data_IF_905345102167
#
_entry.id   IF_905345102167
#
_cell.length_a   1.000
_cell.length_b   1.000
_cell.length_c   1.000
_cell.angle_alpha   90.00
_cell.angle_beta   90.00
_cell.angle_gamma   90.00
#
_symmetry.space_group_name_H-M   'P 1'
#
loop_
_entity.id
_entity.type
_entity.pdbx_description
1 polymer ?
#
# COMPACT_ATOMS: atom_id res chain seq x y z
N UNK A 1 -20.75 -20.82 1.77
CA UNK A 1 -19.42 -20.75 1.47
C UNK A 1 -19.80 -19.13 0.70
N UNK A 2 -20.49 -18.47 0.13
CA UNK A 2 -21.08 -17.37 -0.79
C UNK A 2 -20.44 -16.55 0.51
N UNK A 3 -21.19 -16.06 1.76
CA UNK A 3 -20.63 -15.41 2.67
C UNK A 3 -19.57 -15.20 3.01
N UNK A 4 -18.76 -16.53 3.62
CA UNK A 4 -17.27 -16.36 3.28
C UNK A 4 -16.19 -15.75 2.26
N UNK A 5 -16.42 -15.68 1.12
CA UNK A 5 -16.06 -15.41 0.08
C UNK A 5 -16.42 -14.15 -0.01
N UNK A 6 -17.90 -13.32 -0.10
CA UNK A 6 -18.21 -12.08 0.23
C UNK A 6 -17.14 -11.12 1.31
N UNK A 7 -16.75 -11.93 2.22
CA UNK A 7 -15.54 -11.70 3.40
C UNK A 7 -14.55 -11.52 2.71
N UNK A 8 -13.74 -12.41 2.15
CA UNK A 8 -12.67 -12.09 1.63
C UNK A 8 -12.72 -10.71 0.48
N UNK A 9 -13.59 -11.01 -0.38
CA UNK A 9 -13.34 -9.20 -1.37
C UNK A 9 -13.52 -8.21 -0.61
N UNK A 10 -14.65 -8.15 0.73
CA UNK A 10 -14.13 -6.98 1.49
C UNK A 10 -13.16 -6.57 1.61
N UNK A 11 -12.42 -7.93 2.51
CA UNK A 11 -10.71 -8.07 2.64
C UNK A 11 -10.27 -7.31 1.72
N UNK A 12 -9.92 -7.56 0.34
CA UNK A 12 -9.34 -7.66 -0.42
C UNK A 12 -9.91 -6.11 -0.87
N UNK A 13 -10.77 -5.44 -1.31
CA UNK A 13 -11.20 -4.16 -1.34
C UNK A 13 -10.10 -3.24 -0.19
N UNK A 14 -10.25 -3.41 0.97
CA UNK A 14 -9.77 -2.85 2.28
C UNK A 14 -8.17 -2.64 2.08
N UNK A 15 -7.76 -4.05 1.62
CA UNK A 15 -6.38 -3.74 1.03
C UNK A 15 -5.99 -2.80 -0.03
N UNK A 16 -6.57 -2.62 -1.17
CA UNK A 16 -6.75 -2.26 -2.47
C UNK A 16 -6.75 -0.68 -1.80
N UNK A 17 -8.03 -0.42 -1.19
CA UNK A 17 -7.45 1.38 -0.52
C UNK A 17 -6.59 1.49 0.24
N UNK A 18 -6.04 1.13 0.97
CA UNK A 18 -4.99 0.92 1.92
C UNK A 18 -3.65 1.14 0.82
N UNK A 19 -3.33 0.56 -0.16
CA UNK A 19 -2.31 0.65 -1.19
C UNK A 19 -2.65 1.48 -1.76
N UNK A 20 -3.31 1.78 -2.22
CA UNK A 20 -3.83 3.65 -3.08
C UNK A 20 -3.51 4.62 -2.14
N UNK A 21 -4.33 4.68 -0.73
CA UNK A 21 -3.93 5.64 0.22
C UNK A 21 -2.05 5.42 0.50
N UNK A 22 -1.77 4.43 0.77
CA UNK A 22 -0.05 4.53 0.57
C UNK A 22 0.60 5.14 -0.57
N UNK A 23 0.36 4.74 -1.75
CA UNK A 23 0.57 5.28 -2.97
C UNK A 23 0.81 6.78 -3.07
N UNK A 24 -0.75 7.26 -3.31
CA UNK A 24 -0.91 8.42 -3.10
C UNK A 24 -0.05 9.38 -2.22
N UNK A 25 -0.28 8.84 -0.75
CA UNK A 25 0.07 9.38 0.64
C UNK A 25 1.92 9.33 0.72
N UNK A 26 2.67 8.46 -0.14
CA UNK A 26 3.96 8.41 0.11
C UNK A 26 4.91 9.16 0.00
N UNK A 27 4.37 10.40 -0.81
CA UNK A 27 5.79 11.41 -0.32
C UNK A 27 5.25 12.70 1.06
N UNK A 28 4.27 12.34 1.36
CA UNK A 28 4.03 13.23 2.83
C UNK A 28 4.55 11.76 4.05
N UNK A 29 4.34 11.22 4.00
CA UNK A 29 4.71 9.84 4.98
C UNK A 29 6.21 9.73 4.55
N UNK A 30 7.13 9.59 3.45
CA UNK A 30 8.19 9.41 3.27
C UNK A 30 8.90 10.82 3.39
N UNK A 31 8.57 11.82 3.34
CA UNK A 31 8.83 13.23 4.06
C UNK A 31 9.00 13.14 5.65
N UNK A 32 7.95 13.16 6.12
CA UNK A 32 7.59 12.85 7.58
C UNK A 32 8.27 11.82 8.44
N UNK A 33 8.88 10.70 7.91
CA UNK A 33 9.53 9.69 8.21
C UNK A 33 10.86 10.20 8.16
N UNK A 34 11.91 10.72 6.81
CA UNK A 34 12.86 11.25 6.85
C UNK A 34 13.29 12.48 7.93
N UNK A 35 12.34 13.23 8.10
CA UNK A 35 12.14 14.50 9.18
C UNK A 35 12.21 13.96 10.60
N UNK A 36 11.61 12.76 10.96
CA UNK A 36 11.76 12.59 12.16
C UNK A 36 13.27 11.68 12.19
N UNK A 37 13.82 11.33 11.15
CA UNK A 37 15.21 10.78 10.95
C UNK A 37 16.13 11.75 11.35
N UNK A 38 16.07 12.97 10.81
CA UNK A 38 16.84 14.28 10.83
C UNK A 38 17.10 14.61 11.97
N UNK A 39 15.88 15.14 12.91
CA UNK A 39 15.56 15.30 14.36
C UNK A 39 16.19 14.40 15.17
N UNK A 40 16.18 12.98 14.76
CA UNK A 40 17.15 11.94 15.87
C UNK A 40 18.54 12.19 15.31
N UNK A 41 19.05 12.92 14.57
CA UNK A 41 20.29 12.64 14.05
C UNK A 41 20.67 14.25 14.71
N UNK A 42 20.38 15.20 14.65
CA UNK A 42 20.18 16.73 15.28
C UNK A 42 20.94 17.13 13.89
N UNK A 43 20.95 17.24 12.51
CA UNK A 43 21.24 17.43 11.58
C UNK A 43 21.91 16.02 10.65
N UNK A 44 22.04 16.59 9.27
CA UNK A 44 22.67 15.66 8.37
C UNK A 44 22.97 16.46 6.77
N UNK A 45 23.86 16.97 6.01
CA UNK A 45 24.00 17.53 5.03
C UNK A 45 22.86 17.15 4.21
N UNK A 46 22.54 18.28 3.14
CA UNK A 46 21.85 18.45 2.24
C UNK A 46 21.48 17.22 1.62
N UNK A 47 22.03 16.68 0.68
CA UNK A 47 22.43 15.81 -0.22
C UNK A 47 22.15 14.31 0.26
N UNK A 48 22.39 14.15 1.67
CA UNK A 48 22.34 12.86 2.27
C UNK A 48 20.83 12.82 2.72
N UNK A 49 20.35 13.90 2.86
CA UNK A 49 18.87 14.41 3.41
C UNK A 49 17.95 14.05 2.43
N UNK A 50 18.44 14.47 1.47
CA UNK A 50 17.76 14.18 0.28
C UNK A 50 17.73 13.11 -0.62
N UNK A 51 18.62 12.38 -0.39
CA UNK A 51 18.82 10.73 -0.51
C UNK A 51 17.44 10.22 0.37
N UNK A 52 17.92 10.26 1.34
CA UNK A 52 16.81 9.47 2.71
C UNK A 52 15.27 9.47 2.26
N UNK A 53 14.99 11.02 2.17
CA UNK A 53 13.67 11.35 1.53
C UNK A 53 13.39 10.34 0.61
N UNK A 54 13.94 10.37 -0.34
CA UNK A 54 13.75 9.82 -1.83
C UNK A 54 13.37 8.36 -1.34
N UNK A 55 14.82 7.85 -0.72
CA UNK A 55 14.85 6.61 -0.44
C UNK A 55 13.45 6.03 0.53
N UNK A 56 12.92 6.59 1.53
CA UNK A 56 11.45 6.25 2.44
C UNK A 56 10.35 6.94 1.19
N UNK A 57 10.11 7.92 0.53
CA UNK A 57 9.35 8.13 -0.40
C UNK A 57 9.28 6.57 -1.53
N UNK A 58 10.07 6.19 -2.19
CA UNK A 58 10.50 5.27 -2.81
C UNK A 58 9.59 3.74 -2.14
N UNK A 59 10.35 4.03 -1.26
CA UNK A 59 9.72 2.45 0.27
C UNK A 59 8.09 1.98 0.11
N UNK A 60 7.60 3.59 0.60
CA UNK A 60 6.35 3.57 0.66
C UNK A 60 5.16 3.32 -0.96
N UNK A 61 6.03 3.87 -1.85
CA UNK A 61 5.36 3.94 -3.42
C UNK A 61 5.73 2.66 -3.95
N UNK A 62 6.27 1.70 -3.22
CA UNK A 62 7.16 0.37 -3.85
C UNK A 62 5.52 -0.82 -2.77
N UNK A 63 5.37 -0.14 -1.19
CA UNK A 63 4.92 -0.90 -0.66
C UNK A 63 3.63 -1.15 -1.25
N UNK A 64 3.18 0.15 -1.40
CA UNK A 64 1.71 0.29 -2.02
C UNK A 64 1.19 0.07 -3.00
N UNK A 65 2.51 0.09 -3.77
CA UNK A 65 1.80 -0.59 -5.30
C UNK A 65 2.10 -2.27 -5.24
N UNK A 66 2.71 -2.64 -4.17
CA UNK A 66 2.37 -4.34 -4.16
C UNK A 66 1.45 -4.69 -3.36
N UNK A 67 0.97 -3.78 -2.19
CA UNK A 67 -0.19 -4.03 -1.70
C UNK A 67 -1.68 -4.11 -2.29
N UNK A 68 -1.25 -2.75 -3.16
CA UNK A 68 -2.79 -2.26 -4.58
C UNK A 68 -3.11 -3.57 -5.33
N UNK A 69 -1.54 -4.02 -5.74
CA UNK A 69 -1.50 -5.29 -7.13
C UNK A 69 -2.46 -6.24 -6.25
N UNK A 70 -1.52 -6.99 -5.33
CA UNK A 70 -2.49 -7.94 -4.25
C UNK A 70 -3.52 -7.71 -3.96
N UNK A 71 -3.92 -6.97 -3.64
CA UNK A 71 -5.57 -6.78 -3.12
C UNK A 71 -6.38 -6.62 -4.43
N UNK A 72 -5.76 -6.06 -5.49
CA UNK A 72 -6.89 -6.15 -6.58
C UNK A 72 -6.78 -7.46 -7.13
N UNK A 73 -5.33 -8.46 -7.30
CA UNK A 73 -5.73 -9.83 -7.30
C UNK A 73 -6.71 -10.46 -6.83
N UNK A 74 -6.29 -10.19 -5.74
CA UNK A 74 -7.15 -11.04 -4.42
C UNK A 74 -9.00 -10.92 -4.46
N UNK A 75 -8.94 -10.06 -5.22
CA UNK A 75 -10.55 -9.36 -4.76
C UNK A 75 -11.28 -10.00 -6.25
N UNK A 76 -10.10 -9.75 -7.24
CA UNK A 76 -10.61 -10.71 -8.51
C UNK A 76 -10.57 -11.93 -9.19
N UNK A 77 -9.76 -12.29 -8.12
CA UNK A 77 -9.98 -14.10 -7.89
C UNK A 77 -11.31 -14.27 -7.20
N UNK A 78 -11.63 -13.72 -5.89
CA UNK A 78 -12.49 -14.24 -4.75
C UNK A 78 -13.56 -13.72 -5.92
N UNK A 79 -14.06 -12.72 -6.58
CA UNK A 79 -14.98 -12.44 -7.41
C UNK A 79 -15.07 -13.39 -8.51
N UNK A 80 -14.15 -13.76 -9.21
CA UNK A 80 -14.36 -14.70 -10.36
C UNK A 80 -15.22 -15.97 -10.30
N UNK A 81 -14.48 -16.20 -8.66
CA UNK A 81 -14.97 -17.90 -8.11
C UNK A 81 -16.56 -17.38 -7.84
N UNK A 82 -17.13 -16.35 -7.41
CA UNK A 82 -17.88 -16.12 -6.82
C UNK A 82 -18.97 -15.79 -8.00
N UNK A 83 -18.60 -15.49 -9.23
CA UNK A 83 -19.45 -15.99 -10.36
C UNK A 83 -19.63 -17.44 -11.09
N UNK A 84 -18.67 -18.01 -11.28
CA UNK A 84 -18.83 -19.31 -11.42
C UNK A 84 -19.04 -20.06 -10.49
N UNK A 85 -19.42 -19.52 -9.16
CA UNK A 85 -20.82 -20.60 -7.98
C UNK A 85 -22.29 -20.31 -8.24
N UNK A 86 -22.53 -19.42 -9.14
CA UNK A 86 -23.89 -18.62 -9.24
C UNK A 86 -24.49 -19.13 -10.54
N UNK A 87 -23.42 -19.31 -11.34
CA UNK A 87 -24.04 -19.82 -12.54
C UNK A 87 -23.91 -21.57 -12.98
N UNK A 88 -23.80 -21.80 -12.25
CA UNK A 88 -23.88 -23.68 -12.33
C UNK A 88 -24.40 -23.68 -11.43
#
# INVERSE_FOLDING_TARGET
MKKKLQGFVMIGALFSLLGVILTFSSVSLGSSMADSWLASRGGADTAYYHLMVKSYINAFLVAGGIMLVFGLMLTSLAAFKLMNIMEG
#
